data_IF_324066607146
#
_entry.id   IF_324066607146
#
_cell.length_a   1.000
_cell.length_b   1.000
_cell.length_c   1.000
_cell.angle_alpha   90.00
_cell.angle_beta   90.00
_cell.angle_gamma   90.00
#
_symmetry.space_group_name_H-M   'P 1'
#
loop_
_entity.id
_entity.type
_entity.pdbx_description
1 polymer ?
#
# COMPACT_ATOMS: atom_id res chain seq x y z
N UNK A 1 18.15 21.60 42.60
CA UNK A 1 17.04 20.36 42.89
C UNK A 1 16.34 19.96 41.64
N UNK A 2 16.54 19.43 40.58
CA UNK A 2 15.68 18.89 39.64
C UNK A 2 14.57 18.14 40.14
N UNK A 3 13.08 18.46 40.20
CA UNK A 3 12.02 17.96 40.58
C UNK A 3 12.14 17.13 39.36
N UNK A 4 11.71 15.33 39.42
CA UNK A 4 11.43 14.53 38.42
C UNK A 4 10.10 14.92 37.98
N UNK A 5 9.74 15.44 36.80
CA UNK A 5 8.43 16.26 35.98
C UNK A 5 7.89 14.52 36.03
N UNK A 6 6.73 14.07 36.67
CA UNK A 6 5.76 13.15 36.69
C UNK A 6 5.02 13.59 35.46
N UNK A 7 5.52 13.11 34.18
CA UNK A 7 4.62 13.71 32.68
C UNK A 7 3.49 12.40 33.41
N UNK A 8 2.67 12.75 32.87
CA UNK A 8 0.94 11.80 32.69
C UNK A 8 0.83 11.25 31.76
N UNK A 9 -0.08 10.22 31.31
CA UNK A 9 0.13 9.49 30.10
C UNK A 9 -0.58 10.24 29.02
N UNK A 10 -1.43 11.68 29.85
CA UNK A 10 -2.57 12.58 28.58
C UNK A 10 -1.45 13.39 28.44
N UNK A 11 -0.58 13.81 28.59
CA UNK A 11 0.62 14.57 28.50
C UNK A 11 1.27 14.06 27.23
N UNK A 12 1.61 12.90 27.98
CA UNK A 12 2.66 12.22 26.54
C UNK A 12 1.92 11.70 25.10
N UNK A 13 0.63 11.39 25.37
CA UNK A 13 -0.17 11.66 24.22
C UNK A 13 -0.89 12.92 23.10
N UNK A 14 -0.76 14.05 24.57
CA UNK A 14 -0.83 15.35 24.19
C UNK A 14 0.08 16.21 23.16
N UNK A 15 1.45 15.36 23.73
CA UNK A 15 2.54 16.12 22.67
C UNK A 15 2.81 15.11 21.76
N UNK A 16 2.09 13.77 21.72
CA UNK A 16 3.07 13.05 20.11
C UNK A 16 1.82 13.73 19.61
N UNK A 17 0.38 14.08 20.07
CA UNK A 17 -0.73 14.53 18.58
C UNK A 17 -0.05 15.67 18.06
N UNK A 18 0.40 16.60 18.62
CA UNK A 18 0.97 17.86 18.69
C UNK A 18 2.38 17.14 17.68
N UNK A 19 3.16 16.78 17.79
CA UNK A 19 4.20 16.43 16.99
C UNK A 19 3.59 16.06 15.45
N UNK A 20 2.64 15.02 15.29
CA UNK A 20 2.14 14.60 14.29
C UNK A 20 0.93 15.38 13.43
N UNK A 21 0.80 16.18 14.59
CA UNK A 21 0.10 17.38 13.68
C UNK A 21 1.15 18.55 12.91
N UNK A 22 2.32 18.76 13.60
CA UNK A 22 3.20 19.57 13.13
C UNK A 22 4.22 18.13 12.17
N UNK A 23 4.16 17.58 12.13
CA UNK A 23 4.56 16.78 10.83
C UNK A 23 3.93 16.95 9.47
N UNK A 24 2.46 16.65 9.88
CA UNK A 24 1.43 16.53 9.08
C UNK A 24 1.34 17.81 7.74
N UNK A 25 1.54 19.14 9.25
CA UNK A 25 1.52 20.25 8.49
C UNK A 25 3.22 20.31 7.22
N UNK A 26 3.71 19.82 8.06
CA UNK A 26 5.49 20.11 7.25
C UNK A 26 5.39 19.23 6.43
N UNK A 27 4.83 18.49 5.83
CA UNK A 27 4.79 17.37 5.12
C UNK A 27 3.55 18.03 4.05
N UNK A 28 2.58 18.59 4.20
CA UNK A 28 1.84 19.74 3.48
C UNK A 28 2.61 20.79 2.91
N UNK A 29 3.21 21.67 3.78
CA UNK A 29 4.05 22.55 3.40
C UNK A 29 5.36 22.40 1.91
N UNK A 30 5.92 21.02 2.41
CA UNK A 30 6.79 20.82 1.43
C UNK A 30 6.56 20.25 0.33
N UNK A 31 5.65 19.36 0.27
CA UNK A 31 4.40 19.01 -1.10
C UNK A 31 3.94 20.08 -2.17
N UNK A 32 3.57 21.30 -0.90
CA UNK A 32 3.46 22.61 -1.91
C UNK A 32 3.98 23.43 -2.68
N UNK A 33 5.39 23.68 -2.04
CA UNK A 33 6.45 24.28 -2.26
C UNK A 33 7.50 23.44 -3.60
N UNK A 34 7.64 22.15 -3.49
CA UNK A 34 7.50 20.82 -4.57
C UNK A 34 6.63 21.27 -5.68
N UNK A 35 5.86 21.03 -5.30
CA UNK A 35 4.54 21.01 -6.53
C UNK A 35 4.78 22.66 -7.37
N UNK A 36 4.46 23.84 -6.50
CA UNK A 36 5.10 25.13 -7.31
C UNK A 36 6.21 24.95 -8.03
N UNK A 37 7.74 24.84 -7.14
CA UNK A 37 8.44 24.40 -8.14
C UNK A 37 8.62 23.85 -9.70
N UNK A 38 8.57 22.36 -9.00
CA UNK A 38 8.21 21.57 -10.12
C UNK A 38 7.25 21.82 -11.47
N UNK A 39 6.15 22.78 -11.37
CA UNK A 39 5.25 23.29 -12.09
C UNK A 39 5.75 24.20 -13.04
N UNK A 40 7.02 25.10 -12.10
CA UNK A 40 7.18 26.30 -12.46
C UNK A 40 8.54 25.85 -13.68
N UNK A 41 9.46 24.93 -13.54
CA UNK A 41 10.34 24.05 -14.11
C UNK A 41 9.92 23.68 -15.79
N UNK A 42 8.69 22.85 -15.14
CA UNK A 42 7.92 21.70 -16.28
C UNK A 42 7.56 23.26 -17.59
N UNK A 43 6.74 24.52 -16.76
CA UNK A 43 6.57 25.34 -17.41
C UNK A 43 7.17 26.09 -18.82
N UNK A 44 8.44 25.85 -17.55
CA UNK A 44 9.80 26.73 -18.37
C UNK A 44 10.25 25.89 -19.41
N UNK A 45 10.18 24.59 -19.68
CA UNK A 45 10.80 23.56 -20.33
C UNK A 45 12.09 22.95 -19.97
N UNK A 46 12.47 23.09 -18.45
CA UNK A 46 13.62 22.73 -17.87
C UNK A 46 13.54 21.41 -17.12
N UNK A 47 12.11 20.86 -16.91
CA UNK A 47 11.63 19.79 -16.85
C UNK A 47 10.92 19.06 -17.90
N UNK A 48 11.33 18.07 -18.42
CA UNK A 48 10.36 17.36 -19.58
C UNK A 48 9.76 15.79 -18.99
N UNK A 49 8.65 15.46 -19.78
CA UNK A 49 8.06 14.06 -19.74
C UNK A 49 9.12 13.33 -19.31
N UNK A 50 10.41 13.40 -20.84
CA UNK A 50 12.06 12.24 -20.79
C UNK A 50 12.35 12.21 -19.23
N UNK A 51 12.83 13.12 -18.98
CA UNK A 51 13.27 13.98 -17.78
C UNK A 51 12.48 13.02 -16.30
N UNK A 52 11.17 13.02 -16.29
CA UNK A 52 10.46 12.20 -15.46
C UNK A 52 10.74 10.47 -15.48
N UNK A 53 10.22 10.12 -16.71
CA UNK A 53 10.68 9.01 -17.27
C UNK A 53 11.72 8.53 -16.85
N UNK A 54 12.95 8.83 -17.16
CA UNK A 54 14.05 8.51 -16.93
C UNK A 54 14.94 8.43 -15.15
N UNK A 55 14.04 9.93 -14.83
CA UNK A 55 14.20 9.61 -13.33
C UNK A 55 13.45 8.50 -12.23
N UNK A 56 12.34 8.44 -13.10
CA UNK A 56 11.69 7.19 -12.58
C UNK A 56 12.31 5.67 -12.46
N UNK A 57 12.76 5.81 -13.76
CA UNK A 57 13.57 4.41 -14.07
C UNK A 57 14.99 4.29 -13.20
N UNK A 58 16.19 5.30 -12.72
CA UNK A 58 17.19 5.31 -12.21
C UNK A 58 17.11 5.01 -10.85
N UNK A 59 15.39 5.81 -9.99
CA UNK A 59 14.92 5.41 -9.14
C UNK A 59 14.66 4.12 -8.79
N UNK A 60 13.77 3.14 -9.55
CA UNK A 60 13.72 2.21 -9.61
C UNK A 60 14.82 1.15 -9.47
N UNK A 61 16.18 1.37 -10.70
CA UNK A 61 17.41 1.02 -10.30
C UNK A 61 18.09 0.95 -9.26
N UNK A 62 18.05 2.13 -8.76
CA UNK A 62 18.55 2.32 -7.19
C UNK A 62 18.01 1.22 -6.28
N UNK A 63 16.40 1.51 -6.05
CA UNK A 63 15.68 0.60 -5.25
C UNK A 63 16.06 -0.90 -5.71
N UNK A 64 16.33 -1.53 -7.10
CA UNK A 64 16.71 -3.01 -7.18
C UNK A 64 18.08 -2.97 -6.63
N UNK A 65 18.93 -2.06 -6.80
CA UNK A 65 20.48 -2.39 -6.11
C UNK A 65 20.78 -2.32 -5.11
N UNK A 66 19.69 -1.23 -3.68
CA UNK A 66 19.45 -1.86 -2.90
C UNK A 66 18.81 -2.67 -2.12
N UNK A 67 18.09 -3.96 -3.04
CA UNK A 67 17.32 -5.23 -2.77
C UNK A 67 15.99 -4.49 -1.51
N UNK A 68 15.77 -3.21 -1.99
CA UNK A 68 14.20 -2.74 -1.70
C UNK A 68 13.24 -3.41 -2.64
N UNK A 69 13.56 -3.66 -3.77
CA UNK A 69 12.67 -4.59 -4.77
C UNK A 69 12.97 -5.88 -5.14
N UNK A 70 12.37 -6.60 -5.57
CA UNK A 70 12.77 -7.74 -6.06
C UNK A 70 13.26 -7.88 -8.06
N UNK A 71 12.47 -6.98 -8.47
CA UNK A 71 13.02 -6.93 -10.14
C UNK A 71 11.93 -5.38 -10.26
N UNK A 72 13.23 -4.63 -11.48
CA UNK A 72 12.27 -3.56 -12.16
C UNK A 72 11.14 -3.75 -13.27
N UNK A 73 10.10 -2.87 -12.22
CA UNK A 73 8.58 -2.51 -13.26
C UNK A 73 8.79 -2.35 -14.66
N UNK A 74 8.18 -2.64 -14.94
CA UNK A 74 7.81 -2.97 -16.83
C UNK A 74 7.74 -1.50 -17.35
N UNK A 75 8.00 -1.19 -18.56
CA UNK A 75 7.87 0.05 -19.42
C UNK A 75 7.28 0.71 -19.24
N UNK A 76 5.71 -0.28 -19.70
CA UNK A 76 4.54 0.28 -19.39
C UNK A 76 3.84 0.90 -17.65
N UNK A 77 4.62 0.26 -17.17
CA UNK A 77 3.70 0.64 -15.60
C UNK A 77 4.49 1.98 -15.17
N UNK A 78 6.34 1.61 -15.48
CA UNK A 78 7.18 3.07 -15.72
C UNK A 78 6.80 4.15 -15.87
N UNK A 79 6.26 3.51 -17.54
CA UNK A 79 5.25 4.73 -18.31
C UNK A 79 3.88 5.89 -17.66
N UNK A 80 3.45 4.99 -17.26
CA UNK A 80 2.19 4.97 -16.32
C UNK A 80 1.97 5.90 -15.43
N UNK A 81 3.17 5.48 -14.36
CA UNK A 81 4.20 6.70 -13.12
C UNK A 81 4.17 7.68 -13.56
N UNK A 82 5.31 7.84 -14.82
CA UNK A 82 5.53 9.48 -15.34
C UNK A 82 4.12 9.93 -15.97
N UNK A 83 3.31 9.74 -16.64
CA UNK A 83 2.45 10.32 -17.31
C UNK A 83 1.37 10.47 -16.10
N UNK A 84 1.19 10.24 -14.86
CA UNK A 84 0.38 10.80 -13.50
C UNK A 84 1.83 11.62 -12.89
N UNK A 85 2.70 11.56 -12.97
CA UNK A 85 3.50 12.69 -12.11
C UNK A 85 3.43 13.73 -13.42
N UNK A 86 3.45 13.86 -14.72
CA UNK A 86 2.75 14.70 -15.33
C UNK A 86 1.53 15.33 -15.50
N UNK A 87 0.40 14.53 -15.35
CA UNK A 87 -0.82 15.09 -15.10
C UNK A 87 -1.17 16.21 -13.82
N UNK A 88 -0.05 15.34 -12.64
CA UNK A 88 -0.15 16.43 -11.33
C UNK A 88 0.43 17.68 -11.59
N UNK A 89 1.72 17.85 -13.03
CA UNK A 89 2.37 19.22 -12.87
C UNK A 89 1.61 19.98 -13.71
N UNK A 90 0.93 19.26 -14.93
CA UNK A 90 0.10 20.00 -15.36
C UNK A 90 -1.15 20.31 -14.37
N UNK A 91 -1.45 19.90 -13.27
CA UNK A 91 -2.78 20.57 -12.66
C UNK A 91 -3.71 20.47 -13.12
N UNK A 92 -4.19 19.17 -14.07
CA UNK A 92 -5.08 18.97 -14.51
C UNK A 92 -6.33 18.47 -13.59
N UNK A 93 -7.16 19.12 -12.91
CA UNK A 93 -7.52 18.61 -11.79
C UNK A 93 -9.17 17.77 -12.17
N UNK A 94 -9.66 18.18 -13.38
CA UNK A 94 -10.47 17.18 -13.48
C UNK A 94 -9.90 15.89 -13.94
N UNK A 95 -9.15 15.88 -14.52
CA UNK A 95 -8.35 13.99 -15.04
C UNK A 95 -7.63 13.18 -13.72
N UNK A 96 -7.46 14.18 -12.73
CA UNK A 96 -7.25 14.07 -11.72
C UNK A 96 -8.09 13.05 -10.28
N UNK A 97 -9.16 13.80 -10.25
CA UNK A 97 -10.68 13.65 -10.10
C UNK A 97 -11.05 12.65 -10.81
N UNK A 98 -11.45 12.43 -11.93
CA UNK A 98 -11.79 11.01 -12.43
C UNK A 98 -10.59 9.51 -12.44
N UNK A 99 -8.91 9.67 -12.47
CA UNK A 99 -8.55 9.11 -11.79
C UNK A 99 -8.59 8.56 -10.74
N UNK A 100 -8.71 9.31 -9.76
CA UNK A 100 -9.34 9.07 -8.18
C UNK A 100 -10.43 8.18 -8.45
N UNK A 101 -11.76 8.68 -8.80
CA UNK A 101 -13.46 7.75 -9.03
C UNK A 101 -12.82 6.56 -9.59
N UNK A 102 -12.51 6.25 -10.56
CA UNK A 102 -11.68 4.87 -11.38
C UNK A 102 -10.74 4.24 -10.05
N UNK A 103 -10.02 4.70 -9.84
CA UNK A 103 -9.46 4.07 -8.63
C UNK A 103 -10.20 3.64 -7.41
N UNK A 104 -11.38 4.36 -6.95
CA UNK A 104 -12.10 3.92 -5.82
C UNK A 104 -13.31 2.82 -6.40
N UNK A 105 -13.59 3.32 -7.89
CA UNK A 105 -14.32 2.18 -8.60
C UNK A 105 -13.56 0.96 -8.61
N UNK A 106 -12.22 0.66 -8.76
CA UNK A 106 -11.61 -0.58 -8.72
C UNK A 106 -11.01 -1.21 -8.01
N UNK A 107 -11.04 -0.29 -6.91
CA UNK A 107 -10.45 -1.06 -5.48
C UNK A 107 -12.60 -1.65 -4.67
N UNK A 108 -13.57 -0.38 -4.98
CA UNK A 108 -14.39 -1.10 -5.02
C UNK A 108 -14.87 -2.37 -5.45
N UNK A 109 -14.82 -3.20 -6.83
CA UNK A 109 -14.85 -3.99 -7.29
C UNK A 109 -14.02 -4.93 -6.64
N UNK A 110 -12.84 -4.86 -6.51
CA UNK A 110 -11.93 -5.70 -5.78
C UNK A 110 -12.36 -6.27 -4.64
N UNK A 111 -13.20 -5.11 -3.49
CA UNK A 111 -13.99 -5.61 -2.53
C UNK A 111 -14.76 -6.79 -2.89
N UNK A 112 -15.48 -5.87 -3.92
CA UNK A 112 -16.73 -6.83 -3.89
C UNK A 112 -16.68 -8.26 -4.59
N UNK A 113 -15.55 -8.50 -5.36
CA UNK A 113 -15.39 -9.46 -5.83
C UNK A 113 -14.77 -10.24 -4.75
N UNK A 114 -13.83 -9.96 -3.60
CA UNK A 114 -13.10 -11.13 -2.67
C UNK A 114 -14.17 -11.46 -1.57
N UNK A 115 -15.84 -10.43 -1.57
CA UNK A 115 -16.73 -10.48 -0.83
C UNK A 115 -17.44 -11.77 -1.09
N UNK A 116 -17.54 -11.82 -3.04
CA UNK A 116 -18.48 -12.60 -3.80
C UNK A 116 -17.39 -13.93 -4.03
N UNK A 117 -16.02 -14.08 -4.01
CA UNK A 117 -15.47 -15.35 -3.78
C UNK A 117 -16.09 -15.83 -2.60
N UNK A 118 -16.31 -16.96 -2.70
CA UNK A 118 -16.83 -17.92 -1.52
C UNK A 118 -16.14 -17.89 -0.81
N UNK A 119 -16.07 -17.67 0.40
CA UNK A 119 -15.31 -17.84 1.87
C UNK A 119 -14.92 -19.15 1.39
N UNK A 120 -13.67 -20.38 1.16
CA UNK A 120 -13.28 -21.36 1.64
C UNK A 120 -12.99 -21.27 3.17
N UNK A 121 -14.24 -21.64 3.71
CA UNK A 121 -14.30 -21.79 5.43
C UNK A 121 -13.08 -22.83 5.42
N UNK A 122 -11.58 -22.32 5.46
CA UNK A 122 -10.90 -22.86 5.82
C UNK A 122 -10.87 -23.32 7.18
N UNK A 123 -11.23 -24.45 7.64
CA UNK A 123 -11.95 -25.04 8.79
C UNK A 123 -10.64 -24.59 9.49
N UNK A 124 -10.41 -23.64 11.01
CA UNK A 124 -9.55 -23.45 11.74
C UNK A 124 -8.47 -24.72 12.32
N UNK A 125 -7.38 -24.50 12.03
CA UNK A 125 -6.38 -25.70 12.51
C UNK A 125 -7.01 -25.95 14.30
N UNK A 126 -8.29 -25.33 14.77
CA UNK A 126 -8.64 -25.69 16.01
C UNK A 126 -9.40 -27.41 15.57
N UNK A 127 -10.26 -26.70 14.19
CA UNK A 127 -11.57 -27.61 13.84
C UNK A 127 -11.25 -29.07 13.02
N UNK A 128 -9.31 -28.66 11.93
CA UNK A 128 -9.53 -29.99 12.04
C UNK A 128 -8.18 -30.95 12.99
N UNK A 129 -8.49 -30.67 14.27
CA UNK A 129 -7.45 -31.13 15.35
C UNK A 129 -8.90 -31.61 16.00
N UNK A 130 -10.00 -31.32 15.27
CA UNK A 130 -11.45 -31.79 16.05
C UNK A 130 -12.12 -32.92 15.49
N UNK A 131 -11.73 -32.98 14.10
CA UNK A 131 -11.92 -33.97 13.57
C UNK A 131 -11.22 -34.86 13.40
N UNK A 132 -9.87 -34.78 13.60
CA UNK A 132 -8.65 -35.71 13.76
C UNK A 132 -9.35 -36.48 15.03
N UNK A 133 -9.52 -35.83 16.13
CA UNK A 133 -9.60 -36.89 17.26
C UNK A 133 -10.85 -37.36 17.71
N UNK A 134 -12.06 -37.09 16.98
CA UNK A 134 -13.17 -37.68 16.76
C UNK A 134 -12.97 -38.81 15.30
N UNK A 135 -12.28 -38.61 14.35
CA UNK A 135 -11.78 -39.65 13.70
C UNK A 135 -11.06 -40.72 14.16
N UNK A 136 -10.02 -40.73 15.39
CA UNK A 136 -9.55 -41.42 16.18
C UNK A 136 -10.15 -42.27 16.79
N UNK A 137 -11.52 -42.31 16.95
CA UNK A 137 -12.72 -42.80 17.54
C UNK A 137 -13.72 -43.81 17.00
N UNK A 138 -12.89 -44.80 16.70
CA UNK A 138 -13.53 -45.60 15.65
C UNK A 138 -12.69 -46.54 15.06
N UNK A 139 -11.59 -47.11 14.92
CA UNK A 139 -11.01 -47.92 14.34
C UNK A 139 -9.90 -49.34 15.13
N UNK A 140 -11.07 -49.32 16.34
CA UNK A 140 -10.36 -51.13 17.20
C UNK A 140 -11.41 -52.15 16.43
N UNK A 141 -11.10 -53.16 15.50
CA UNK A 141 -11.10 -54.49 15.99
C UNK A 141 -12.53 -54.90 14.76
N UNK A 142 -11.82 -55.27 13.23
CA UNK A 142 -13.10 -56.60 12.63
C UNK A 142 -13.41 -56.45 11.46
N UNK A 143 -13.14 -57.50 10.48
CA UNK A 143 -14.39 -58.42 9.39
C UNK A 143 -13.96 -57.10 7.80
N UNK A 144 -13.22 -58.06 7.06
CA UNK A 144 -13.10 -58.54 5.76
C UNK A 144 -14.36 -57.71 5.19
N UNK A 145 -13.71 -57.26 3.89
CA UNK A 145 -14.42 -57.47 2.52
C UNK A 145 -13.50 -57.42 1.59
N UNK A 146 -13.98 -58.52 0.69
CA UNK A 146 -13.11 -59.17 -0.60
C UNK A 146 -13.36 -58.09 -1.73
N UNK A 147 -12.40 -57.76 -2.85
CA UNK A 147 -12.38 -58.33 -3.91
C UNK A 147 -12.87 -56.79 -4.61
N UNK A 148 -12.25 -56.99 -6.30
CA UNK A 148 -11.54 -57.26 -6.49
C UNK A 148 -9.82 -56.35 -6.95
#
# INVERSE_FOLDING_TARGET
MAMPMQISLDEVLSMLLARVDSLSVQGENTKNRFNVLARALYKKGLLTDQDLLDSLKDEHQLLLDLGAIQSMPDDEALKAMADNLVQWLQGDAPAIKKSMEEYEAKIKKMVQEEQSKPRLDVASAADLKRLDRLSGQGAAGSSKLLLP
#
